data_IF_770986094297
#
_entry.id   IF_770986094297
#
_cell.length_a   1.000
_cell.length_b   1.000
_cell.length_c   1.000
_cell.angle_alpha   90.00
_cell.angle_beta   90.00
_cell.angle_gamma   90.00
#
_symmetry.space_group_name_H-M   'P 1'
#
loop_
_entity.id
_entity.type
_entity.pdbx_description
1 polymer ?
#
# COMPACT_ATOMS: atom_id res chain seq x y z
N UNK A 1 15.59 -21.89 -17.34
CA UNK A 1 14.78 -21.09 -16.27
C UNK A 1 14.04 -21.66 -15.63
N UNK A 2 13.53 -21.63 -14.35
CA UNK A 2 12.15 -22.00 -14.36
C UNK A 2 10.53 -21.07 -14.20
N UNK A 3 9.65 -21.99 -14.71
CA UNK A 3 8.57 -20.87 -14.53
C UNK A 3 8.29 -20.53 -13.00
N UNK A 4 7.47 -19.93 -12.71
CA UNK A 4 7.08 -19.10 -11.33
C UNK A 4 5.22 -18.59 -11.20
N UNK A 5 5.30 -19.13 -10.33
CA UNK A 5 3.45 -18.75 -10.12
C UNK A 5 3.77 -17.65 -8.80
N UNK A 6 3.41 -16.66 -8.63
CA UNK A 6 2.87 -16.26 -7.93
C UNK A 6 1.53 -15.83 -7.87
N UNK A 7 0.44 -16.49 -7.14
CA UNK A 7 -0.61 -16.86 -6.65
C UNK A 7 -1.06 -15.98 -5.45
N UNK A 8 -2.47 -15.29 -5.27
CA UNK A 8 -2.97 -14.82 -3.78
C UNK A 8 -2.28 -14.42 -2.90
N UNK A 9 -1.33 -13.59 -3.01
CA UNK A 9 -0.78 -12.42 -2.84
C UNK A 9 -1.31 -11.04 -2.59
N UNK A 10 -1.14 -10.35 -2.40
CA UNK A 10 -1.47 -8.69 -1.87
C UNK A 10 -0.73 -7.72 -1.28
N UNK A 11 -0.60 -6.31 -1.37
CA UNK A 11 -0.11 -5.68 -0.89
C UNK A 11 -1.15 -4.33 0.09
N UNK A 12 -0.57 -4.42 1.10
CA UNK A 12 -1.79 -2.72 1.83
C UNK A 12 -0.20 -2.32 2.09
N UNK A 13 0.75 -2.00 2.23
CA UNK A 13 1.88 -1.55 2.41
C UNK A 13 2.16 -0.07 1.29
N UNK A 14 3.28 0.96 1.82
CA UNK A 14 3.84 1.37 0.97
C UNK A 14 5.21 0.95 0.28
N UNK A 15 5.23 0.90 -0.87
CA UNK A 15 5.95 0.27 -1.23
C UNK A 15 6.78 1.80 -2.37
N UNK A 16 8.14 1.86 -1.21
CA UNK A 16 8.89 3.17 -2.24
C UNK A 16 10.03 3.04 -2.87
N UNK A 17 10.47 3.55 -4.32
CA UNK A 17 11.24 2.72 -4.56
C UNK A 17 12.20 4.02 -4.99
N UNK A 18 12.04 4.85 -4.48
CA UNK A 18 12.87 6.78 -4.79
C UNK A 18 13.98 6.25 -4.46
N UNK A 19 14.55 5.46 -3.56
CA UNK A 19 16.67 5.51 -3.36
C UNK A 19 17.08 4.89 -4.36
N UNK A 20 16.22 4.20 -5.09
CA UNK A 20 16.66 3.38 -6.37
C UNK A 20 16.55 4.18 -7.70
N UNK A 21 17.94 4.31 -8.50
CA UNK A 21 17.69 4.10 -9.87
C UNK A 21 17.26 3.15 -10.73
N UNK A 22 16.99 2.76 -11.93
CA UNK A 22 17.21 1.88 -12.85
C UNK A 22 15.94 0.74 -12.27
N UNK A 23 15.45 0.89 -11.92
CA UNK A 23 14.56 -0.81 -11.64
C UNK A 23 12.78 -0.65 -11.35
N UNK A 24 12.57 -1.39 -11.57
CA UNK A 24 11.03 -1.85 -11.85
C UNK A 24 10.30 -1.69 -10.31
N UNK A 25 9.21 -0.83 -10.04
CA UNK A 25 8.48 -1.37 -9.05
C UNK A 25 7.17 -1.48 -8.97
N UNK A 26 6.86 -2.26 -8.06
CA UNK A 26 5.44 -3.48 -8.25
C UNK A 26 5.07 -3.42 -6.74
N UNK A 27 3.97 -3.60 -6.92
CA UNK A 27 3.75 -3.73 -5.14
C UNK A 27 3.35 -5.33 -5.16
N UNK A 28 3.24 -6.14 -5.86
CA UNK A 28 3.84 -7.63 -5.76
C UNK A 28 4.42 -8.17 -6.47
N UNK A 29 5.20 -7.31 -7.32
CA UNK A 29 5.83 -8.01 -8.11
C UNK A 29 7.31 -6.86 -9.00
N UNK A 30 8.52 -6.61 -8.31
CA UNK A 30 9.54 -5.52 -9.10
C UNK A 30 9.36 -5.99 -10.77
N UNK A 31 10.08 -7.29 -11.13
CA UNK A 31 9.96 -7.99 -12.68
C UNK A 31 10.02 -8.90 -13.15
N UNK A 32 9.04 -9.23 -13.41
CA UNK A 32 8.95 -10.73 -14.43
C UNK A 32 10.07 -11.46 -15.59
N UNK A 33 10.68 -11.72 -15.30
CA UNK A 33 12.44 -12.35 -16.36
C UNK A 33 11.78 -13.20 -17.24
N UNK A 34 11.44 -14.20 -16.49
CA UNK A 34 11.04 -15.55 -17.21
C UNK A 34 10.08 -16.21 -17.94
N UNK A 35 9.79 -16.44 -19.20
CA UNK A 35 9.29 -16.89 -19.87
C UNK A 35 8.04 -18.02 -18.98
N UNK A 36 6.59 -17.55 -19.18
CA UNK A 36 5.88 -18.60 -18.58
C UNK A 36 5.62 -18.80 -17.17
N UNK A 37 5.81 -17.38 -16.48
CA UNK A 37 5.39 -17.34 -15.14
C UNK A 37 4.31 -16.56 -15.00
N UNK A 38 3.36 -16.72 -14.29
CA UNK A 38 1.95 -16.41 -13.82
C UNK A 38 2.03 -15.79 -12.74
N UNK A 39 1.26 -13.79 -12.80
CA UNK A 39 0.72 -13.32 -11.64
C UNK A 39 -0.97 -13.33 -11.46
N UNK A 40 -1.50 -14.12 -10.62
CA UNK A 40 -3.02 -14.55 -10.57
C UNK A 40 -3.42 -14.38 -8.75
N UNK A 41 -4.29 -13.88 -9.18
CA UNK A 41 -5.42 -13.76 -7.85
C UNK A 41 -4.47 -12.84 -6.91
N UNK A 42 -4.38 -11.52 -7.63
CA UNK A 42 -3.44 -10.61 -6.93
C UNK A 42 -4.21 -9.10 -6.00
N UNK A 43 -3.85 -8.24 -5.75
CA UNK A 43 -4.12 -7.04 -5.71
C UNK A 43 -3.14 -6.08 -4.35
N UNK A 44 -3.69 -5.27 -4.89
CA UNK A 44 -2.56 -4.33 -4.33
C UNK A 44 -3.27 -2.94 -3.87
N UNK A 45 -3.52 -2.50 -2.54
CA UNK A 45 -4.65 -1.16 -1.57
C UNK A 45 -2.75 -0.50 -1.93
N UNK A 46 -2.09 -0.72 -1.62
CA UNK A 46 -0.72 0.71 -0.75
C UNK A 46 -0.15 1.43 -2.08
N UNK A 47 0.17 2.20 -1.58
CA UNK A 47 0.78 3.64 -2.56
C UNK A 47 2.07 2.74 -3.28
N UNK A 48 2.47 3.21 -4.26
CA UNK A 48 3.67 2.35 -5.23
C UNK A 48 4.25 4.16 -5.54
N UNK A 49 5.40 4.20 -5.00
CA UNK A 49 6.01 5.54 -5.64
C UNK A 49 7.13 4.59 -6.55
N UNK A 50 7.95 5.31 -7.88
CA UNK A 50 8.73 5.03 -8.32
C UNK A 50 10.25 5.70 -8.09
N UNK A 51 11.26 5.72 -8.48
CA UNK A 51 12.15 6.63 -8.57
C UNK A 51 12.73 7.43 -9.32
N UNK A 52 14.28 8.57 -9.38
CA UNK A 52 13.62 9.69 -9.98
C UNK A 52 14.63 9.17 -11.14
N UNK A 53 15.45 7.46 -11.74
CA UNK A 53 16.11 7.52 -12.81
C UNK A 53 15.88 6.70 -14.09
N UNK A 54 16.09 6.40 -14.86
CA UNK A 54 15.96 5.84 -15.99
C UNK A 54 15.11 4.56 -15.55
N UNK A 55 13.57 4.94 -16.51
CA UNK A 55 12.81 3.94 -15.67
C UNK A 55 12.42 2.66 -16.21
N UNK A 56 11.99 1.45 -15.49
CA UNK A 56 11.85 0.51 -16.30
C UNK A 56 10.49 0.13 -15.83
N UNK A 57 10.02 0.50 -15.05
CA UNK A 57 8.15 0.68 -14.79
C UNK A 57 7.79 0.50 -13.76
N UNK A 58 6.97 1.71 -13.26
CA UNK A 58 6.43 1.71 -11.66
C UNK A 58 4.67 1.01 -12.21
N UNK A 59 4.31 -0.25 -11.09
CA UNK A 59 3.08 -0.71 -11.30
C UNK A 59 2.37 -1.11 -9.99
N UNK A 60 0.88 -1.17 -9.71
CA UNK A 60 0.30 -1.24 -9.23
C UNK A 60 0.50 -2.82 -8.30
N UNK A 61 0.06 -3.75 -9.67
CA UNK A 61 0.87 -4.69 -9.46
C UNK A 61 2.34 -5.52 -9.94
N UNK A 62 2.65 -5.39 -11.17
CA UNK A 62 4.30 -5.87 -12.01
C UNK A 62 4.62 -4.20 -11.39
N UNK A 63 6.15 -3.81 -11.90
CA UNK A 63 6.56 -3.01 -12.13
C UNK A 63 7.10 -3.07 -13.37
N UNK A 64 7.57 -4.24 -13.80
CA UNK A 64 8.24 -4.36 -15.35
C UNK A 64 7.72 -5.94 -15.62
N UNK A 65 7.25 -6.47 -17.07
CA UNK A 65 7.66 -7.64 -17.86
C UNK A 65 8.34 -7.53 -18.94
N UNK A 66 9.62 -8.59 -18.63
CA UNK A 66 10.46 -8.60 -20.00
C UNK A 66 10.14 -9.79 -20.52
N UNK A 67 9.77 -10.51 -20.01
CA UNK A 67 9.45 -12.33 -20.61
C UNK A 67 7.64 -12.29 -20.96
N UNK A 68 7.41 -13.29 -21.86
CA UNK A 68 5.76 -13.69 -21.61
C UNK A 68 5.31 -14.48 -20.70
N UNK A 69 4.68 -13.74 -20.06
CA UNK A 69 3.85 -14.08 -18.71
C UNK A 69 2.70 -13.74 -19.27
N UNK A 70 1.79 -14.50 -17.90
CA UNK A 70 0.08 -14.58 -17.59
C UNK A 70 -0.11 -13.76 -16.36
N UNK A 71 -1.01 -12.66 -16.57
CA UNK A 71 -1.41 -11.71 -15.28
C UNK A 71 -2.46 -11.99 -15.44
N UNK A 72 -3.15 -12.12 -14.72
CA UNK A 72 -4.98 -12.80 -14.55
C UNK A 72 -6.00 -12.10 -12.86
N UNK A 73 -6.82 -12.30 -13.00
CA UNK A 73 -7.81 -12.00 -11.96
C UNK A 73 -6.89 -10.89 -10.72
N UNK A 74 -7.08 -9.59 -11.17
CA UNK A 74 -5.59 -8.59 -10.47
C UNK A 74 -6.32 -7.39 -10.10
N UNK A 75 -5.88 -6.70 -9.17
CA UNK A 75 -6.77 -5.51 -9.33
C UNK A 75 -5.94 -4.88 -7.90
N UNK A 76 -5.88 -3.09 -8.80
CA UNK A 76 -5.39 -2.10 -7.76
C UNK A 76 -5.63 -1.45 -7.61
N UNK A 77 -6.19 -0.52 -6.11
CA UNK A 77 -6.87 -0.04 -5.29
C UNK A 77 -5.78 1.32 -4.94
N UNK A 78 -4.91 1.16 -4.82
CA UNK A 78 -3.54 1.73 -4.08
C UNK A 78 -2.99 3.20 -5.60
N UNK A 79 -2.62 4.41 -5.08
CA UNK A 79 -2.23 5.18 -5.83
C UNK A 79 -0.82 5.04 -6.26
N UNK A 80 -0.60 5.19 -8.09
CA UNK A 80 0.88 5.00 -8.66
C UNK A 80 1.00 6.40 -9.07
N UNK A 81 2.78 6.65 -8.14
CA UNK A 81 3.47 7.69 -7.99
C UNK A 81 4.96 7.32 -8.95
N UNK A 82 5.05 8.00 -10.09
CA UNK A 82 6.65 8.34 -10.61
C UNK A 82 7.04 9.75 -10.72
N UNK A 83 8.26 9.50 -9.95
CA UNK A 83 9.40 10.47 -9.36
C UNK A 83 9.95 11.17 -10.45
N UNK A 84 9.91 10.10 -11.68
CA UNK A 84 11.31 10.64 -12.73
C UNK A 84 10.16 11.58 -14.11
N UNK A 85 10.95 12.72 -14.22
CA UNK A 85 10.64 14.20 -14.47
C UNK A 85 11.00 14.28 -16.31
N UNK A 86 12.20 13.47 -16.79
CA UNK A 86 12.83 13.44 -17.73
C UNK A 86 11.67 13.14 -19.06
N UNK A 87 11.53 14.28 -19.93
CA UNK A 87 10.99 14.64 -21.52
C UNK A 87 9.22 14.40 -21.23
N UNK A 88 9.09 14.89 -19.77
CA UNK A 88 7.46 14.38 -19.81
C UNK A 88 6.08 13.83 -19.76
N UNK A 89 6.61 12.78 -20.27
CA UNK A 89 5.88 11.40 -19.81
C UNK A 89 6.01 10.34 -18.84
N UNK A 90 5.63 11.26 -17.63
CA UNK A 90 5.40 10.47 -16.25
C UNK A 90 4.77 9.03 -16.08
N UNK A 91 3.23 9.39 -17.39
CA UNK A 91 2.42 8.44 -16.94
C UNK A 91 2.43 7.14 -17.95
N UNK A 92 3.44 7.15 -18.93
CA UNK A 92 3.59 6.44 -19.50
C UNK A 92 4.03 4.73 -18.66
N UNK A 93 4.93 4.88 -17.54
CA UNK A 93 5.88 3.88 -16.82
C UNK A 93 5.07 4.07 -15.46
N UNK A 94 4.25 4.31 -15.38
CA UNK A 94 3.19 4.68 -13.45
C UNK A 94 1.55 4.52 -14.04
N UNK A 95 1.56 3.12 -14.12
CA UNK A 95 0.52 2.51 -14.37
C UNK A 95 -0.37 1.52 -13.66
N UNK A 96 -1.57 1.26 -13.29
CA UNK A 96 -2.32 0.72 -12.34
C UNK A 96 -1.93 -1.07 -12.24
N UNK A 97 -1.82 -0.93 -13.19
CA UNK A 97 -1.35 -3.06 -13.08
C UNK A 97 0.04 -3.31 -13.54
N UNK A 98 1.07 -2.92 -14.75
CA UNK A 98 2.05 -2.93 -15.15
C UNK A 98 2.58 -2.10 -15.92
N UNK A 99 3.22 -1.46 -15.18
CA UNK A 99 4.44 -0.59 -15.41
C UNK A 99 5.32 -0.29 -16.92
N UNK A 100 5.80 -1.62 -16.81
CA UNK A 100 6.47 -1.26 -18.23
C UNK A 100 5.97 -3.12 -18.53
N UNK A 101 5.84 -2.78 -20.29
CA UNK A 101 5.34 -4.16 -21.02
C UNK A 101 6.49 -4.50 -22.28
N UNK A 102 7.11 -4.92 -22.22
CA UNK A 102 8.35 -5.07 -23.86
C UNK A 102 7.21 -5.64 -24.99
N UNK A 103 7.29 -4.25 -26.15
CA UNK A 103 6.43 -4.92 -26.91
C UNK A 103 6.87 -5.96 -27.82
N UNK A 104 7.76 -6.42 -27.79
CA UNK A 104 8.21 -7.60 -28.28
C UNK A 104 7.58 -9.13 -28.23
N UNK A 105 7.68 -8.96 -26.87
CA UNK A 105 6.96 -10.13 -25.51
C UNK A 105 5.08 -9.70 -25.59
N UNK A 106 4.28 -10.51 -26.05
CA UNK A 106 3.06 -10.38 -25.71
C UNK A 106 2.93 -11.44 -24.75
N UNK A 107 2.06 -10.48 -23.70
CA UNK A 107 1.58 -10.69 -22.37
C UNK A 107 -0.15 -11.09 -22.48
N UNK A 108 -0.22 -12.16 -21.73
CA UNK A 108 -1.73 -12.27 -21.57
C UNK A 108 -1.89 -11.69 -20.39
N UNK A 109 -2.82 -10.77 -20.48
CA UNK A 109 -3.19 -10.04 -19.32
C UNK A 109 -4.67 -10.08 -19.70
N UNK A 110 -5.10 -10.58 -18.74
CA UNK A 110 -6.89 -10.55 -18.44
C UNK A 110 -7.59 -10.45 -17.17
N UNK A 111 -8.56 -10.48 -17.28
CA UNK A 111 -9.34 -9.95 -16.06
C UNK A 111 -8.63 -9.13 -14.93
N UNK A 112 -8.55 -7.99 -15.59
CA UNK A 112 -8.05 -6.51 -14.25
C UNK A 112 -8.59 -5.52 -14.17
N UNK A 113 -8.73 -4.84 -12.76
CA UNK A 113 -9.27 -3.65 -12.82
C UNK A 113 -8.65 -3.41 -12.15
N UNK A 114 -9.00 -1.77 -11.93
CA UNK A 114 -8.20 -0.68 -11.11
C UNK A 114 -9.14 0.65 -10.31
N UNK A 115 -8.81 1.14 -9.63
CA UNK A 115 -9.50 2.10 -9.29
C UNK A 115 -9.30 3.52 -9.93
N UNK A 116 -10.41 3.80 -10.21
CA UNK A 116 -10.30 5.49 -11.03
C UNK A 116 -9.36 6.63 -9.70
N UNK A 117 -8.56 7.63 -10.67
CA UNK A 117 -7.84 7.88 -9.62
C UNK A 117 -5.91 7.69 -9.37
N UNK A 118 -6.06 6.13 -9.17
CA UNK A 118 -5.06 5.64 -8.90
C UNK A 118 -4.00 5.92 -9.94
N UNK A 119 -4.09 5.91 -10.80
CA UNK A 119 -3.64 5.88 -12.09
C UNK A 119 -3.71 6.56 -13.63
N UNK A 120 -3.10 6.95 -14.80
CA UNK A 120 -3.49 7.36 -15.71
C UNK A 120 -4.03 6.05 -16.76
N UNK A 121 -3.24 5.35 -16.52
CA UNK A 121 -3.42 3.86 -17.12
C UNK A 121 -3.31 2.64 -16.75
N UNK A 122 -3.79 1.47 -17.28
CA UNK A 122 -3.33 0.01 -16.80
C UNK A 122 -2.16 -0.86 -17.31
N UNK A 123 -1.76 -0.65 -18.46
CA UNK A 123 -0.47 -0.97 -18.61
C UNK A 123 0.34 0.07 -19.37
N UNK A 124 1.61 0.10 -19.08
CA UNK A 124 2.65 0.47 -19.55
C UNK A 124 2.71 0.18 -20.79
N UNK A 125 3.09 1.33 -21.67
CA UNK A 125 3.61 0.99 -23.71
C UNK A 125 2.26 1.13 -24.54
N UNK A 126 1.39 0.83 -23.86
CA UNK A 126 0.19 0.85 -24.88
C UNK A 126 -0.68 1.80 -24.60
N UNK A 127 -1.57 1.71 -25.34
CA UNK A 127 -2.65 3.11 -25.57
C UNK A 127 -3.95 2.92 -24.20
N UNK A 128 -3.81 3.97 -23.92
CA UNK A 128 -4.99 3.71 -22.63
C UNK A 128 -6.22 3.05 -22.39
N UNK A 129 -6.16 2.04 -22.20
CA UNK A 129 -7.07 1.08 -21.94
C UNK A 129 -8.59 1.59 -20.99
N UNK A 130 -9.28 2.56 -20.84
CA UNK A 130 -10.01 2.85 -20.13
C UNK A 130 -10.95 1.44 -19.93
N UNK A 131 -11.21 0.42 -20.75
CA UNK A 131 -11.99 -0.52 -20.39
C UNK A 131 -12.35 -1.29 -19.03
N UNK A 132 -11.35 -1.32 -17.97
CA UNK A 132 -11.11 -1.73 -16.95
C UNK A 132 -10.98 -1.13 -15.54
N UNK A 133 -11.10 0.36 -15.62
CA UNK A 133 -11.12 1.22 -15.14
C UNK A 133 -12.72 1.38 -14.12
N UNK A 134 -12.38 1.51 -12.71
CA UNK A 134 -13.70 1.05 -12.19
C UNK A 134 -13.62 2.05 -10.95
N UNK A 135 -14.62 2.90 -10.90
CA UNK A 135 -15.25 3.89 -9.58
C UNK A 135 -14.91 2.68 -8.45
N UNK A 136 -15.52 3.65 -7.44
CA UNK A 136 -14.88 3.04 -5.78
C UNK A 136 -15.92 2.33 -5.60
N UNK A 137 -16.99 2.70 -5.64
CA UNK A 137 -18.50 1.36 -5.66
C UNK A 137 -18.24 0.67 -7.11
N UNK A 138 -17.88 0.53 -7.70
CA UNK A 138 -17.61 -0.40 -8.68
C UNK A 138 -16.88 -1.50 -8.81
N UNK A 139 -15.73 -1.08 -7.83
CA UNK A 139 -14.04 -2.14 -7.55
C UNK A 139 -14.78 -2.54 -6.38
N UNK A 140 -15.59 -2.07 -5.09
CA UNK A 140 -16.32 -2.97 -4.11
C UNK A 140 -16.83 -4.15 -4.62
N UNK A 141 -18.25 -3.74 -5.86
CA UNK A 141 -18.98 -4.61 -6.18
C UNK A 141 -18.02 -5.51 -6.95
N UNK A 142 -16.85 -6.01 -7.34
CA UNK A 142 -15.72 -6.52 -8.43
C UNK A 142 -15.40 -7.84 -7.81
N UNK A 143 -16.26 -8.05 -6.38
CA UNK A 143 -15.26 -9.74 -6.30
C UNK A 143 -15.61 -10.79 -7.62
N UNK A 144 -17.01 -10.90 -7.59
CA UNK A 144 -17.23 -11.46 -8.82
C UNK A 144 -16.51 -11.88 -10.26
N UNK A 145 -16.47 -10.34 -10.56
CA UNK A 145 -15.61 -10.03 -11.66
C UNK A 145 -14.41 -10.48 -11.71
N UNK A 146 -13.35 -10.75 -10.68
CA UNK A 146 -12.46 -10.95 -10.55
C UNK A 146 -12.50 -12.53 -10.12
N UNK A 147 -13.03 -13.19 -10.24
CA UNK A 147 -13.03 -14.82 -10.09
C UNK A 147 -13.60 -15.24 -8.54
N UNK A 148 -13.30 -16.72 -8.69
CA UNK A 148 -13.66 -17.48 -7.49
C UNK A 148 -12.91 -17.31 -6.11
N UNK A 149 -11.32 -16.36 -6.29
CA UNK A 149 -10.39 -16.55 -5.66
C UNK A 149 -11.02 -15.53 -4.51
N UNK A 150 -11.61 -14.92 -4.83
CA UNK A 150 -12.10 -13.31 -4.10
C UNK A 150 -13.38 -13.61 -3.68
N UNK A 151 -13.90 -12.61 -2.34
CA UNK A 151 -14.79 -12.41 -1.86
C UNK A 151 -15.27 -10.84 -1.67
N UNK A 152 -16.69 -10.63 -1.28
CA UNK A 152 -17.25 -9.07 -0.98
C UNK A 152 -16.72 -9.01 0.15
N UNK A 153 -16.53 -7.25 0.68
CA UNK A 153 -15.68 -6.84 1.87
C UNK A 153 -16.74 -5.82 2.15
N UNK A 154 -17.41 -6.20 3.48
CA UNK A 154 -18.15 -4.94 4.09
C UNK A 154 -17.84 -3.48 4.11
N UNK A 155 -16.20 -3.91 4.08
CA UNK A 155 -15.80 -2.72 5.07
C UNK A 155 -14.26 -1.66 3.77
N UNK A 156 -15.09 -2.46 2.32
CA UNK A 156 -13.72 -1.74 1.42
C UNK A 156 -13.92 -2.67 0.09
N UNK A 157 -12.57 -3.13 -0.74
CA UNK A 157 -12.56 -3.21 -2.05
C UNK A 157 -12.82 -4.83 -1.69
N UNK A 158 -12.86 -5.97 -3.16
CA UNK A 158 -12.26 -7.40 -2.21
C UNK A 158 -11.54 -8.23 -1.94
N UNK A 159 -11.49 -9.12 -1.25
CA UNK A 159 -10.61 -9.64 -0.39
C UNK A 159 -10.66 -11.17 -0.88
N UNK A 160 -9.11 -11.87 -0.59
CA UNK A 160 -9.03 -13.16 -1.00
C UNK A 160 -9.89 -13.98 0.01
N UNK A 161 -10.63 -15.12 -0.47
CA UNK A 161 -11.57 -15.93 0.21
C UNK A 161 -10.55 -16.39 1.37
N UNK A 162 -9.26 -16.65 1.39
CA UNK A 162 -8.57 -17.04 3.01
C UNK A 162 -8.41 -15.80 3.62
N UNK A 163 -8.50 -14.77 3.61
CA UNK A 163 -8.28 -13.26 4.50
C UNK A 163 -9.48 -13.57 5.42
N UNK A 164 -9.37 -13.01 6.87
CA UNK A 164 -10.46 -12.28 7.07
C UNK A 164 -11.25 -11.77 6.77
N UNK A 165 -13.03 -12.21 7.65
CA UNK A 165 -14.06 -10.95 7.07
C UNK A 165 -13.57 -9.91 7.69
N UNK A 166 -14.25 -8.87 6.86
CA UNK A 166 -13.47 -7.32 7.16
C UNK A 166 -12.47 -6.84 7.29
N UNK A 167 -11.11 -7.77 6.89
CA UNK A 167 -9.96 -7.18 6.88
C UNK A 167 -10.00 -5.38 6.30
N UNK A 168 -9.40 -4.65 6.43
CA UNK A 168 -9.09 -3.67 5.40
C UNK A 168 -7.91 -2.92 6.12
N UNK A 169 -7.37 -1.89 5.09
CA UNK A 169 -6.63 -0.84 5.50
C UNK A 169 -6.77 -0.29 6.59
N UNK A 170 -6.18 -0.12 7.52
CA UNK A 170 -6.51 1.12 8.77
C UNK A 170 -6.51 2.35 8.40
N UNK A 171 -7.32 2.97 8.77
CA UNK A 171 -7.21 4.36 8.79
C UNK A 171 -7.33 5.43 10.20
N UNK A 172 -6.24 5.08 11.01
CA UNK A 172 -6.40 5.22 12.25
C UNK A 172 -6.60 7.01 12.11
N UNK A 173 -7.67 7.35 13.32
CA UNK A 173 -7.58 8.70 13.94
C UNK A 173 -6.63 9.50 14.33
N UNK A 174 -6.62 10.45 14.63
CA UNK A 174 -6.16 10.81 15.95
C UNK A 174 -6.00 10.23 17.49
N UNK A 175 -4.19 10.15 17.40
CA UNK A 175 -4.19 9.68 19.29
C UNK A 175 -4.61 10.85 20.48
N UNK A 176 -5.82 9.99 21.23
CA UNK A 176 -6.28 10.55 22.13
C UNK A 176 -6.11 9.80 23.45
N UNK A 177 -5.58 11.09 24.84
CA UNK A 177 -4.91 10.37 25.81
C UNK A 177 -6.72 9.80 26.53
N UNK A 178 -6.24 8.71 26.69
CA UNK A 178 -7.84 8.14 27.80
C UNK A 178 -7.02 8.27 29.32
N UNK A 179 -5.59 7.90 29.36
CA UNK A 179 -5.20 7.99 31.01
C UNK A 179 -3.89 8.96 30.57
N UNK A 180 -4.10 10.05 31.64
CA UNK A 180 -2.92 10.87 31.61
C UNK A 180 -1.61 10.39 32.48
N UNK A 181 -0.19 10.18 32.17
CA UNK A 181 0.86 10.31 32.62
C UNK A 181 1.37 11.15 34.28
N UNK A 182 1.17 10.72 35.21
CA UNK A 182 2.48 11.12 36.42
C UNK A 182 3.19 10.76 36.71
N UNK A 183 4.16 11.61 38.11
CA UNK A 183 5.71 11.31 38.39
C UNK A 183 5.27 9.24 38.50
N UNK A 184 4.59 8.87 38.95
CA UNK A 184 4.42 7.47 39.41
C UNK A 184 4.07 6.68 38.54
N UNK A 185 2.74 6.64 37.75
CA UNK A 185 2.00 5.87 37.12
C UNK A 185 2.60 6.79 35.57
N UNK A 186 2.35 5.63 34.16
CA UNK A 186 2.61 5.86 33.04
C UNK A 186 1.25 5.81 32.58
N UNK A 187 1.01 7.11 31.57
CA UNK A 187 -0.22 6.96 30.91
C UNK A 187 -0.94 6.10 29.94
N UNK A 188 -2.07 6.36 29.16
CA UNK A 188 -2.30 5.60 27.86
C UNK A 188 -2.76 6.83 27.14
N UNK A 189 -2.41 6.22 25.82
CA UNK A 189 -3.23 7.31 24.85
C UNK A 189 -4.27 5.96 23.66
N UNK A 190 -5.08 6.49 23.19
CA UNK A 190 -5.20 5.57 22.07
C UNK A 190 -5.88 6.29 20.90
N UNK A 191 -5.91 5.14 19.65
CA UNK A 191 -6.90 5.99 18.82
C UNK A 191 -7.63 4.81 18.08
N UNK A 192 -8.55 5.04 16.66
CA UNK A 192 -9.62 4.48 16.26
C UNK A 192 -9.44 3.83 15.15
N UNK A 193 -9.40 3.28 14.31
CA UNK A 193 -9.71 3.40 12.96
C UNK A 193 -11.16 3.72 12.50
N UNK A 194 -11.13 4.47 11.92
CA UNK A 194 -12.63 5.40 10.96
C UNK A 194 -13.47 4.28 10.25
N UNK A 195 -12.71 2.79 9.78
CA UNK A 195 -13.19 1.91 9.18
C UNK A 195 -13.93 0.07 9.29
N UNK A 196 -13.39 -0.02 10.57
CA UNK A 196 -13.32 -1.59 11.21
C UNK A 196 -13.51 -0.72 13.38
N UNK A 197 -13.32 0.26 13.61
CA UNK A 197 -13.68 0.57 14.39
C UNK A 197 -12.41 -0.09 15.78
N UNK A 198 -11.57 -0.57 15.24
CA UNK A 198 -10.18 -1.30 15.98
C UNK A 198 -9.85 0.04 16.41
N UNK A 199 -9.42 -0.20 17.74
CA UNK A 199 -8.36 0.16 18.57
C UNK A 199 -7.48 0.13 18.97
N UNK A 200 -6.31 0.87 18.92
CA UNK A 200 -4.72 0.59 18.86
C UNK A 200 -4.59 1.21 20.54
N UNK A 201 -3.64 1.14 21.42
CA UNK A 201 -3.01 1.78 22.40
C UNK A 201 -1.45 1.98 22.48
N UNK A 202 -1.16 3.18 23.22
CA UNK A 202 0.31 3.14 23.53
C UNK A 202 0.06 3.20 24.77
N UNK A 203 1.72 3.33 25.37
CA UNK A 203 1.80 3.84 26.69
C UNK A 203 2.67 5.22 26.90
N UNK A 204 2.17 6.17 27.49
CA UNK A 204 2.35 7.70 28.10
C UNK A 204 3.82 7.30 28.84
N UNK A 205 5.23 8.00 28.86
CA UNK A 205 5.95 7.70 30.01
C UNK A 205 5.29 8.73 30.86
N UNK A 206 6.11 8.66 31.91
CA UNK A 206 6.36 9.19 33.17
C UNK A 206 6.28 10.69 32.98
N UNK A 207 5.45 11.75 33.89
CA UNK A 207 5.85 13.11 33.67
C UNK A 207 6.77 13.13 34.66
N UNK A 208 7.87 14.63 34.79
CA UNK A 208 8.82 14.91 35.70
C UNK A 208 8.47 15.38 36.83
N UNK A 209 8.71 15.61 37.94
CA UNK A 209 8.41 16.15 39.34
C UNK A 209 8.46 17.72 39.08
N UNK A 210 6.99 18.42 39.21
CA UNK A 210 6.82 19.47 39.44
C UNK A 210 7.35 20.12 41.17
N UNK A 211 8.25 20.33 41.42
CA UNK A 211 8.76 20.71 42.52
C UNK A 211 8.42 22.18 42.53
N UNK A 212 7.54 22.11 44.00
CA UNK A 212 7.38 23.75 44.31
C UNK A 212 8.59 24.08 44.77
N UNK A 213 8.38 25.90 45.15
CA UNK A 213 9.74 26.85 45.88
C UNK A 213 10.12 25.99 47.10
N UNK A 214 11.29 25.75 47.11
CA UNK A 214 11.82 25.37 48.51
C UNK A 214 11.23 26.38 49.79
N UNK A 215 10.76 25.80 50.77
CA UNK A 215 10.40 26.73 51.98
C UNK A 215 11.36 25.85 53.15
N UNK A 216 11.89 27.01 53.96
CA UNK A 216 12.96 26.90 55.29
C UNK A 216 11.69 26.13 56.32
N UNK A 217 12.13 25.10 56.68
CA UNK A 217 10.87 24.03 57.62
C UNK A 217 11.77 24.43 58.67
N UNK A 218 13.00 24.71 59.08
CA UNK A 218 13.59 25.30 60.61
C UNK A 218 14.81 25.96 59.78
N UNK A 219 14.60 27.23 60.97
CA UNK A 219 16.15 28.12 60.27
C UNK A 219 17.07 27.77 61.39
N UNK A 220 18.49 27.41 60.57
CA UNK A 220 19.81 26.90 61.18
C UNK A 220 19.70 27.79 62.65
N UNK A 221 20.24 27.31 63.56
CA UNK A 221 20.65 27.36 64.61
C UNK A 221 22.12 27.56 64.68
N UNK A 222 23.24 28.37 65.50
CA UNK A 222 24.45 27.91 66.05
C UNK A 222 24.98 26.49 66.54
N UNK A 223 24.07 25.95 66.71
CA UNK A 223 24.14 24.57 67.72
C UNK A 223 23.50 23.10 67.03
N UNK A 224 22.60 23.23 66.00
CA UNK A 224 22.19 22.34 64.91
C UNK A 224 21.25 22.79 63.75
#
# INVERSE_FOLDING_TARGET
AGTTTIRGCYNWGVVDGTATSNKAVGGIAGEVKAAGCKVENCYNWGSITGGSGTMYGVGGIIGKVSAKATVTNVYNAGTITNRYTLYGNQDKYATAIIGNVSSTNAQNVSNYYWLEGSSVNALGSSSPTAENKLTAEELKAAAEKLGDAFKTNANGYPLLKWQPDGAHEHSWGEWTVVKKPTCMETGTEERVCSVGGEKETRELALVDHNWGEWTTVKEPTCTE
#
